data_IF_471709235858
#
_entry.id   IF_471709235858
#
_cell.length_a   1.000
_cell.length_b   1.000
_cell.length_c   1.000
_cell.angle_alpha   90.00
_cell.angle_beta   90.00
_cell.angle_gamma   90.00
#
_symmetry.space_group_name_H-M   'P 1'
#
loop_
_entity.id
_entity.type
_entity.pdbx_description
1 polymer ?
#
# COMPACT_ATOMS: atom_id res chain seq x y z
N UNK A 1 -15.65 69.78 -37.83
CA UNK A 1 -14.51 69.24 -36.09
C UNK A 1 -14.71 67.29 -35.95
N UNK A 2 -13.66 67.18 -35.60
CA UNK A 2 -13.76 65.88 -35.46
C UNK A 2 -13.65 65.71 -33.49
N UNK A 3 -14.92 65.07 -33.11
CA UNK A 3 -14.79 64.49 -31.80
C UNK A 3 -14.36 63.16 -31.66
N UNK A 4 -13.19 63.22 -30.78
CA UNK A 4 -12.38 62.00 -30.48
C UNK A 4 -12.81 61.37 -28.80
N UNK A 5 -13.51 60.06 -29.14
CA UNK A 5 -13.71 59.10 -28.08
C UNK A 5 -13.79 59.50 -26.50
N UNK A 6 -14.17 58.29 -25.77
CA UNK A 6 -13.35 57.14 -25.72
C UNK A 6 -14.81 55.74 -25.98
N UNK A 7 -13.86 54.71 -26.41
CA UNK A 7 -14.38 53.12 -26.37
C UNK A 7 -14.45 52.75 -24.87
N UNK A 8 -14.90 52.70 -24.14
CA UNK A 8 -14.66 51.93 -22.75
C UNK A 8 -15.68 50.88 -22.91
N UNK A 9 -15.56 49.43 -23.49
CA UNK A 9 -16.02 48.24 -22.68
C UNK A 9 -15.84 46.94 -23.60
N UNK A 10 -14.06 47.24 -23.67
CA UNK A 10 -13.48 46.42 -24.38
C UNK A 10 -12.60 45.31 -23.05
N UNK A 11 -12.73 44.32 -22.81
CA UNK A 11 -11.57 42.97 -22.48
C UNK A 11 -12.18 43.12 -20.74
N UNK A 12 -12.96 42.54 -20.12
CA UNK A 12 -12.93 41.82 -18.85
C UNK A 12 -13.83 40.45 -18.96
N UNK A 13 -12.70 39.79 -19.97
CA UNK A 13 -13.11 37.84 -19.61
C UNK A 13 -11.07 37.31 -19.41
N UNK A 14 -10.19 38.31 -19.90
CA UNK A 14 -8.87 37.73 -19.68
C UNK A 14 -8.13 37.46 -18.40
N UNK A 15 -8.75 37.86 -17.21
CA UNK A 15 -8.29 37.47 -16.14
C UNK A 15 -9.09 36.05 -15.20
N UNK A 16 -10.10 35.38 -15.94
CA UNK A 16 -10.04 34.44 -15.45
C UNK A 16 -9.24 33.24 -16.25
N UNK A 17 -8.22 32.90 -15.32
CA UNK A 17 -7.02 32.24 -16.20
C UNK A 17 -7.45 30.32 -16.44
N UNK A 18 -7.46 29.55 -17.62
CA UNK A 18 -8.51 28.67 -17.47
C UNK A 18 -8.20 27.62 -16.21
N UNK A 19 -8.33 26.78 -15.13
CA UNK A 19 -8.13 26.75 -14.07
C UNK A 19 -8.07 24.85 -15.51
N UNK A 20 -7.18 24.64 -15.41
CA UNK A 20 -6.18 23.18 -15.88
C UNK A 20 -6.09 22.34 -14.69
N UNK A 21 -6.81 21.50 -14.19
CA UNK A 21 -6.58 20.27 -13.22
C UNK A 21 -5.43 20.03 -13.16
N UNK A 22 -4.56 19.89 -12.03
CA UNK A 22 -3.10 18.75 -12.44
C UNK A 22 -3.43 17.49 -12.36
N UNK A 23 -2.82 16.91 -13.09
CA UNK A 23 -3.11 15.34 -13.34
C UNK A 23 -1.22 14.63 -12.80
N UNK A 24 -2.20 13.71 -12.89
CA UNK A 24 -1.18 12.27 -11.88
C UNK A 24 -0.21 11.85 -12.58
N UNK A 25 1.11 11.70 -12.36
CA UNK A 25 2.16 10.71 -13.13
C UNK A 25 1.96 9.10 -12.84
N UNK A 26 2.04 8.36 -13.49
CA UNK A 26 2.06 6.72 -13.37
C UNK A 26 2.79 6.38 -11.98
N UNK A 27 2.62 5.73 -10.95
CA UNK A 27 3.41 5.76 -10.10
C UNK A 27 4.40 4.36 -10.37
N UNK A 28 5.97 4.88 -9.78
CA UNK A 28 6.67 4.31 -10.34
C UNK A 28 6.42 2.44 -10.04
N UNK A 29 7.22 1.85 -10.91
CA UNK A 29 6.53 -0.08 -11.19
C UNK A 29 8.08 -0.33 -10.53
N UNK A 30 7.44 -1.27 -9.54
CA UNK A 30 8.62 -2.03 -8.27
C UNK A 30 8.15 -3.18 -8.29
N UNK A 31 8.66 -4.27 -8.81
CA UNK A 31 8.46 -6.28 -8.70
C UNK A 31 7.55 -6.36 -7.53
N UNK A 32 7.97 -5.48 -6.09
CA UNK A 32 7.03 -6.23 -4.96
C UNK A 32 5.56 -5.59 -4.48
N UNK A 33 5.18 -4.86 -5.44
CA UNK A 33 3.79 -4.35 -5.74
C UNK A 33 3.32 -4.25 -7.00
N UNK A 34 1.77 -4.23 -6.53
CA UNK A 34 1.22 -3.98 -8.57
C UNK A 34 0.16 -2.74 -7.84
N UNK A 35 0.14 -2.23 -9.14
CA UNK A 35 -1.00 -1.14 -8.59
C UNK A 35 -2.08 -1.29 -9.91
N UNK A 36 -3.26 -1.25 -9.55
CA UNK A 36 -4.36 -0.89 -10.21
C UNK A 36 -5.46 0.42 -10.34
N UNK A 37 -5.48 0.87 -11.60
CA UNK A 37 -6.30 1.81 -11.62
C UNK A 37 -7.32 1.99 -11.81
N UNK A 38 -8.85 2.77 -11.33
CA UNK A 38 -9.61 2.66 -11.45
C UNK A 38 -10.41 2.99 -13.18
N UNK A 39 -9.33 3.07 -13.89
CA UNK A 39 -9.97 3.67 -14.92
C UNK A 39 -9.02 2.73 -16.27
N UNK A 40 -8.38 2.04 -16.03
CA UNK A 40 -7.10 1.17 -16.87
C UNK A 40 -7.94 0.99 -18.45
N UNK A 41 -8.34 1.27 -18.69
CA UNK A 41 -9.57 1.37 -20.11
C UNK A 41 -9.57 3.23 -20.48
N UNK A 42 -8.70 3.28 -21.17
CA UNK A 42 -9.31 4.60 -22.39
C UNK A 42 -9.51 5.87 -21.45
N UNK A 43 -10.18 6.07 -20.74
CA UNK A 43 -10.85 7.16 -20.17
C UNK A 43 -10.29 8.25 -18.99
N UNK A 44 -9.17 7.41 -18.59
CA UNK A 44 -8.36 8.13 -17.49
C UNK A 44 -7.21 8.23 -17.28
N UNK A 45 -6.44 7.39 -18.75
CA UNK A 45 -4.97 7.88 -19.18
C UNK A 45 -5.33 9.22 -20.13
N UNK A 46 -4.59 10.67 -20.02
CA UNK A 46 -4.50 11.56 -20.80
C UNK A 46 -3.51 11.02 -21.79
N UNK A 47 -3.47 11.60 -23.25
CA UNK A 47 -2.86 11.65 -23.91
C UNK A 47 -1.45 11.92 -23.75
N UNK A 48 -0.84 13.17 -22.87
CA UNK A 48 -0.13 13.24 -22.23
C UNK A 48 0.72 12.19 -20.85
N UNK A 49 -0.16 11.45 -20.95
CA UNK A 49 0.65 10.16 -20.12
C UNK A 49 0.28 10.24 -18.55
N UNK A 50 -0.62 11.18 -18.21
CA UNK A 50 -0.86 11.13 -16.80
C UNK A 50 -2.67 10.59 -16.82
N UNK A 51 -2.86 10.46 -15.42
CA UNK A 51 -4.15 10.01 -14.67
C UNK A 51 -4.60 11.67 -14.21
N UNK A 52 -6.36 11.79 -14.78
CA UNK A 52 -6.98 12.73 -14.73
C UNK A 52 -7.48 13.05 -13.14
N UNK A 53 -7.71 14.34 -12.63
CA UNK A 53 -8.18 14.00 -11.43
C UNK A 53 -9.22 13.44 -10.54
N UNK A 54 -9.33 12.48 -9.50
CA UNK A 54 -10.46 11.93 -9.39
C UNK A 54 -9.72 10.65 -9.60
N UNK A 55 -9.07 10.06 -10.61
CA UNK A 55 -8.83 8.57 -11.04
C UNK A 55 -8.09 8.07 -9.52
N UNK A 56 -8.74 6.56 -8.94
CA UNK A 56 -7.87 6.04 -8.31
C UNK A 56 -6.89 4.94 -8.52
N UNK A 57 -6.16 5.10 -7.53
CA UNK A 57 -5.07 3.52 -7.49
C UNK A 57 -5.50 2.67 -6.31
N UNK A 58 -5.49 0.95 -6.64
CA UNK A 58 -5.22 0.25 -5.25
C UNK A 58 -4.02 -0.56 -5.50
N UNK A 59 -3.30 -0.82 -4.44
CA UNK A 59 -2.15 -1.44 -4.62
C UNK A 59 -2.58 -2.63 -3.76
N UNK A 60 -1.19 -3.56 -4.33
CA UNK A 60 -1.20 -4.95 -3.64
C UNK A 60 0.33 -5.72 -3.40
N UNK A 61 0.32 -5.98 -2.41
CA UNK A 61 1.74 -7.08 -2.72
C UNK A 61 1.60 -7.47 -3.87
N UNK A 62 2.81 -8.16 -4.28
CA UNK A 62 3.01 -9.21 -5.84
C UNK A 62 2.88 -10.88 -5.35
N UNK A 63 3.96 -10.71 -3.58
CA UNK A 63 4.27 -11.69 -3.05
C UNK A 63 3.21 -12.09 -2.23
N UNK A 64 2.44 -12.99 -2.01
CA UNK A 64 1.66 -13.76 -1.30
C UNK A 64 1.79 -14.07 0.08
N UNK A 65 2.75 -13.80 0.83
CA UNK A 65 2.99 -13.40 2.35
C UNK A 65 3.24 -12.03 2.60
N UNK A 66 3.31 -11.50 2.21
CA UNK A 66 3.75 -9.84 2.09
C UNK A 66 2.38 -8.96 2.34
N UNK A 67 2.61 -8.30 3.82
CA UNK A 67 1.38 -7.38 3.92
C UNK A 67 1.84 -6.25 3.13
N UNK A 68 1.11 -5.11 3.14
CA UNK A 68 0.93 -3.67 2.25
C UNK A 68 1.18 -2.84 4.18
N UNK A 69 2.31 -2.14 4.09
CA UNK A 69 1.94 -1.18 5.18
C UNK A 69 1.47 -0.09 5.10
N UNK A 70 0.85 0.60 5.09
CA UNK A 70 -0.22 1.95 4.90
C UNK A 70 -1.07 1.90 4.49
N UNK A 71 -1.41 2.89 3.40
CA UNK A 71 -2.92 2.81 2.41
C UNK A 71 -2.95 1.73 1.24
N UNK A 72 -3.82 1.41 0.87
CA UNK A 72 -3.65 0.18 -0.02
C UNK A 72 -4.22 1.09 -0.75
N UNK A 73 -4.98 2.40 -1.63
CA UNK A 73 -5.67 3.05 -1.79
C UNK A 73 -5.55 4.52 -2.35
N UNK A 74 -5.18 5.50 -3.34
CA UNK A 74 -5.23 6.70 -3.17
C UNK A 74 -5.70 7.02 -4.60
N UNK A 75 -6.05 8.61 -4.27
CA UNK A 75 -6.71 9.60 -5.57
C UNK A 75 -5.90 10.38 -6.00
N UNK A 76 -6.00 10.33 -7.35
CA UNK A 76 -5.62 11.81 -7.66
C UNK A 76 -5.78 12.83 -7.50
N UNK A 77 -5.24 13.73 -6.72
CA UNK A 77 -5.63 15.13 -6.39
C UNK A 77 -4.42 15.87 -6.40
N UNK A 78 -4.93 17.30 -7.42
CA UNK A 78 -3.98 18.39 -7.35
C UNK A 78 -2.46 17.68 -7.92
N UNK A 79 -2.46 16.65 -9.33
CA UNK A 79 -1.48 16.45 -9.59
C UNK A 79 -0.73 15.39 -8.39
N UNK A 80 -1.13 14.67 -7.42
CA UNK A 80 -0.12 14.30 -6.51
C UNK A 80 -1.33 12.74 -5.95
N UNK A 81 -0.95 11.59 -5.54
CA UNK A 81 -1.44 10.61 -5.15
C UNK A 81 -1.65 10.75 -3.80
N UNK A 82 -3.01 10.90 -3.41
CA UNK A 82 -3.06 11.23 -1.85
C UNK A 82 -4.13 10.32 -1.10
N UNK A 83 -4.09 9.59 -0.72
CA UNK A 83 -2.87 9.59 0.78
C UNK A 83 -1.84 8.79 0.13
N UNK A 84 -0.22 8.86 0.17
CA UNK A 84 0.40 8.35 -0.70
C UNK A 84 0.68 6.68 0.04
N UNK A 85 0.67 5.93 -1.19
CA UNK A 85 0.27 4.54 -1.10
C UNK A 85 1.43 4.01 -0.20
N UNK A 86 1.15 2.85 0.70
CA UNK A 86 2.34 2.10 1.64
C UNK A 86 3.30 1.41 0.92
N UNK A 87 4.02 0.78 1.91
CA UNK A 87 4.94 -0.67 1.01
C UNK A 87 4.80 -1.62 1.35
N UNK A 88 5.00 -2.98 0.53
CA UNK A 88 5.27 -3.78 0.73
C UNK A 88 6.16 -4.37 1.85
N UNK A 89 5.77 -4.95 3.11
CA UNK A 89 6.73 -5.92 4.04
C UNK A 89 6.32 -7.47 4.01
N UNK A 90 7.41 -8.20 4.41
CA UNK A 90 7.14 -9.50 4.67
C UNK A 90 6.25 -9.25 6.12
N UNK A 91 5.28 -10.63 5.69
CA UNK A 91 4.11 -10.54 6.55
C UNK A 91 4.27 -10.84 8.07
N UNK A 92 3.21 -10.09 8.68
CA UNK A 92 3.32 -10.07 10.25
C UNK A 92 2.74 -11.08 10.92
N UNK A 93 3.02 -11.80 12.28
CA UNK A 93 2.24 -12.96 12.88
C UNK A 93 1.77 -12.36 13.88
N UNK A 94 0.43 -12.65 14.19
CA UNK A 94 -0.54 -12.64 15.37
C UNK A 94 -0.29 -13.84 15.79
N UNK A 95 -0.34 -13.17 17.21
CA UNK A 95 -0.36 -14.48 18.59
C UNK A 95 -2.54 -15.14 18.33
N UNK A 96 -3.05 -14.15 17.49
CA UNK A 96 -4.58 -14.99 17.48
C UNK A 96 -4.22 -16.13 16.71
N UNK A 97 -3.33 -16.16 15.45
CA UNK A 97 -3.16 -17.46 14.90
C UNK A 97 -2.57 -18.64 15.47
N UNK A 98 -1.87 -18.64 16.24
CA UNK A 98 -1.68 -19.98 17.60
C UNK A 98 -3.41 -20.11 18.09
N UNK A 99 -3.91 -18.98 18.65
CA UNK A 99 -5.10 -19.65 19.17
C UNK A 99 -5.83 -20.43 17.98
N UNK A 100 -5.99 -20.28 16.84
CA UNK A 100 -6.76 -20.46 15.93
C UNK A 100 -6.27 -22.13 15.71
N UNK A 101 -5.23 -22.42 15.94
CA UNK A 101 -4.66 -24.26 16.16
C UNK A 101 -4.54 -24.14 17.19
N UNK A 102 -5.05 -23.89 18.06
CA UNK A 102 -5.68 -24.65 19.32
C UNK A 102 -4.01 -24.39 20.62
N UNK A 103 -3.24 -23.13 20.38
CA UNK A 103 -2.43 -23.26 21.38
C UNK A 103 -2.74 -21.92 22.16
N UNK A 104 -2.05 -21.97 23.51
CA UNK A 104 -2.46 -20.64 24.26
C UNK A 104 -1.28 -19.93 24.32
N UNK A 105 -0.87 -19.48 24.65
CA UNK A 105 0.34 -18.69 24.49
C UNK A 105 0.07 -18.10 26.20
N UNK A 106 0.75 -18.54 26.90
CA UNK A 106 0.84 -17.89 27.94
C UNK A 106 2.29 -17.34 28.64
N UNK A 107 2.34 -16.18 29.50
CA UNK A 107 3.11 -15.46 29.93
C UNK A 107 3.18 -13.74 29.55
N UNK A 108 4.31 -13.32 29.45
CA UNK A 108 4.37 -11.56 28.98
C UNK A 108 4.95 -11.83 27.48
N UNK A 109 3.60 -12.01 26.68
CA UNK A 109 3.79 -12.05 25.26
C UNK A 109 3.88 -10.72 24.39
N UNK A 110 4.57 -10.50 23.93
CA UNK A 110 5.20 -8.89 23.36
C UNK A 110 4.01 -9.33 22.19
N UNK A 111 3.29 -8.45 21.93
CA UNK A 111 2.90 -8.22 21.34
C UNK A 111 3.32 -8.11 19.47
N UNK A 112 3.47 -9.52 19.22
CA UNK A 112 4.57 -9.23 17.75
C UNK A 112 3.74 -8.96 16.80
N UNK A 113 5.07 -7.98 15.78
CA UNK A 113 4.07 -7.42 14.64
C UNK A 113 4.07 -5.87 14.83
N UNK A 114 4.16 -5.06 16.08
CA UNK A 114 3.63 -3.91 16.49
C UNK A 114 4.98 -3.33 16.14
N UNK A 115 5.88 -3.77 16.56
CA UNK A 115 7.52 -2.61 16.30
C UNK A 115 8.72 -3.61 15.73
N UNK A 116 9.06 -2.97 14.41
CA UNK A 116 10.04 -3.42 13.88
C UNK A 116 9.53 -4.82 12.66
N UNK A 117 9.72 -4.53 11.73
CA UNK A 117 10.29 -5.59 10.64
C UNK A 117 11.44 -6.87 10.77
N UNK A 118 11.19 -7.22 12.04
CA UNK A 118 12.31 -8.27 11.91
C UNK A 118 11.22 -10.19 11.66
N UNK A 119 11.51 -10.57 10.96
CA UNK A 119 10.76 -11.88 10.23
C UNK A 119 11.33 -12.97 10.82
N UNK A 120 12.13 -12.72 12.33
CA UNK A 120 12.66 -14.39 12.63
C UNK A 120 12.31 -14.27 14.45
N UNK A 121 11.21 -13.85 14.64
CA UNK A 121 10.49 -13.67 16.12
C UNK A 121 10.25 -15.34 16.54
N UNK A 122 10.38 -15.58 17.36
CA UNK A 122 10.11 -17.22 17.81
C UNK A 122 9.39 -16.96 19.30
N UNK A 123 8.39 -17.65 19.58
CA UNK A 123 7.23 -18.18 20.35
C UNK A 123 7.27 -19.33 21.23
N UNK A 124 7.25 -19.45 22.24
CA UNK A 124 6.58 -20.99 22.89
C UNK A 124 5.33 -20.83 23.25
N UNK A 125 4.36 -21.42 22.34
CA UNK A 125 3.37 -21.92 22.91
C UNK A 125 2.72 -23.07 23.24
N UNK A 126 1.44 -23.28 24.05
CA UNK A 126 1.14 -24.47 25.10
C UNK A 126 -0.24 -25.20 24.68
N UNK A 127 -0.35 -26.25 24.25
CA UNK A 127 -1.54 -26.67 23.45
C UNK A 127 -2.25 -26.78 24.83
N UNK A 128 -1.29 -27.43 25.70
CA UNK A 128 -2.09 -27.56 27.03
C UNK A 128 -0.39 -27.95 28.47
N UNK A 129 -1.05 -27.38 29.42
CA UNK A 129 -0.11 -27.12 30.82
C UNK A 129 1.29 -28.30 30.51
N UNK A 130 1.11 -29.62 29.38
CA UNK A 130 2.53 -30.40 29.62
C UNK A 130 2.54 -30.49 28.13
N UNK A 131 2.25 -29.95 27.14
CA UNK A 131 2.81 -29.45 25.92
C UNK A 131 2.77 -28.41 25.77
N UNK A 132 4.41 -28.06 25.34
CA UNK A 132 4.83 -26.81 24.93
C UNK A 132 5.10 -27.36 23.56
N UNK A 133 4.93 -26.25 22.49
CA UNK A 133 6.38 -26.20 21.07
C UNK A 133 6.11 -24.99 21.35
N UNK A 134 7.83 -24.93 20.60
CA UNK A 134 8.31 -23.77 19.69
C UNK A 134 7.91 -23.18 18.35
N UNK A 135 7.47 -21.80 18.15
CA UNK A 135 7.26 -21.34 16.84
C UNK A 135 8.00 -20.36 16.47
N UNK A 136 8.05 -20.08 15.32
CA UNK A 136 8.74 -19.27 14.60
C UNK A 136 7.51 -18.59 13.62
N UNK A 137 8.21 -16.89 13.06
CA UNK A 137 7.16 -16.47 12.84
C UNK A 137 7.82 -16.23 11.25
N UNK A 138 7.18 -16.94 10.00
CA UNK A 138 7.84 -16.88 9.02
C UNK A 138 6.93 -15.88 8.13
N UNK A 139 7.42 -14.98 7.85
CA UNK A 139 6.23 -14.30 6.84
C UNK A 139 5.27 -13.75 7.11
N UNK A 140 4.30 -13.63 8.24
CA UNK A 140 3.11 -13.58 8.62
C UNK A 140 2.55 -15.10 9.00
N UNK A 141 3.41 -16.26 9.25
CA UNK A 141 2.67 -17.71 9.54
C UNK A 141 3.49 -18.07 10.36
N UNK A 142 3.07 -18.84 11.08
CA UNK A 142 3.63 -19.32 12.44
C UNK A 142 4.01 -20.59 12.02
N UNK A 143 5.31 -20.78 12.36
CA UNK A 143 5.57 -22.73 12.20
C UNK A 143 6.44 -23.24 13.01
N UNK A 144 6.52 -24.64 13.46
CA UNK A 144 7.29 -25.07 14.44
C UNK A 144 9.07 -24.44 14.14
N UNK A 145 9.78 -24.60 14.80
CA UNK A 145 10.70 -23.79 15.01
C UNK A 145 12.01 -24.46 14.43
N UNK A 146 11.46 -25.71 13.80
CA UNK A 146 12.55 -26.17 12.50
C UNK A 146 12.06 -26.31 11.16
N UNK A 147 11.12 -25.40 10.88
CA UNK A 147 9.85 -25.47 9.68
C UNK A 147 10.40 -23.64 9.18
N UNK A 148 11.02 -22.89 9.95
CA UNK A 148 11.51 -21.79 8.89
C UNK A 148 12.22 -22.41 7.78
N UNK A 149 12.23 -23.07 6.93
CA UNK A 149 13.48 -23.20 5.82
C UNK A 149 13.94 -22.12 5.21
N UNK A 150 14.76 -22.12 4.96
CA UNK A 150 15.96 -20.52 4.01
C UNK A 150 14.75 -20.60 2.60
N UNK A 151 13.47 -20.68 2.82
CA UNK A 151 12.51 -20.82 1.90
C UNK A 151 11.83 -19.34 2.11
N UNK A 152 12.77 -18.16 1.26
CA UNK A 152 12.61 -17.55 0.67
C UNK A 152 13.91 -17.45 -0.53
N UNK A 153 13.92 -18.76 -1.18
CA UNK A 153 15.00 -18.59 -2.61
C UNK A 153 13.94 -17.46 -3.27
N UNK A 154 14.52 -16.17 -3.53
CA UNK A 154 13.70 -15.18 -3.78
C UNK A 154 13.24 -15.61 -5.46
N UNK A 155 13.57 -17.07 -5.89
CA UNK A 155 12.80 -16.97 -7.13
C UNK A 155 13.03 -18.42 -7.49
N UNK A 156 11.75 -18.87 -7.93
CA UNK A 156 11.24 -20.40 -9.06
C UNK A 156 9.59 -20.28 -8.61
N UNK A 157 8.73 -20.18 -9.25
CA UNK A 157 8.76 -19.55 -10.86
C UNK A 157 8.13 -18.27 -10.98
#
# INVERSE_FOLDING_TARGET
MLVLLPALLVANVAAYGVYTPSKCKPLEKKDEIVYTYSEELDSGYSSDGKYKQGTTVKARCAKQLWDLMGSDTATCKNGRWSPEIGTCIPGRCSLNALKGMGYQSFGEVRQHGTDKVENLQKVTAYKTLKQAENFICCLGKWMPSESCPTVMKPDLY
#
